data_IF_586386198369
#
_entry.id   IF_586386198369
#
_cell.length_a   1.000
_cell.length_b   1.000
_cell.length_c   1.000
_cell.angle_alpha   90.00
_cell.angle_beta   90.00
_cell.angle_gamma   90.00
#
_symmetry.space_group_name_H-M   'P 1'
#
loop_
_entity.id
_entity.type
_entity.pdbx_description
1 polymer ?
#
# COMPACT_ATOMS: atom_id res chain seq x y z
N UNK A 1 -18.91 15.39 -20.20
CA UNK A 1 -18.86 15.20 -19.13
C UNK A 1 -18.13 16.46 -18.44
N UNK A 2 -16.81 16.35 -18.19
CA UNK A 2 -15.91 16.93 -16.78
C UNK A 2 -16.10 18.94 -17.17
N UNK A 3 -16.73 19.26 -18.60
CA UNK A 3 -16.60 20.65 -18.57
C UNK A 3 -17.87 21.42 -17.01
N UNK A 4 -18.79 20.56 -17.39
CA UNK A 4 -20.10 21.17 -16.24
C UNK A 4 -19.28 20.98 -14.86
N UNK A 5 -17.93 20.61 -14.31
CA UNK A 5 -17.80 20.47 -12.64
C UNK A 5 -17.16 21.28 -12.14
N UNK A 6 -17.72 22.39 -11.13
CA UNK A 6 -17.78 23.38 -10.68
C UNK A 6 -16.59 23.34 -9.67
N UNK A 7 -16.15 22.02 -9.19
CA UNK A 7 -15.02 21.69 -8.27
C UNK A 7 -13.69 21.64 -8.71
N UNK A 8 -12.66 21.80 -7.68
CA UNK A 8 -11.38 21.19 -8.59
C UNK A 8 -11.43 19.90 -8.88
N UNK A 9 -10.36 19.88 -9.48
CA UNK A 9 -10.26 18.07 -9.68
C UNK A 9 -9.05 18.08 -9.44
N UNK A 10 -9.16 16.51 -8.92
CA UNK A 10 -7.40 16.21 -7.93
C UNK A 10 -7.76 14.51 -9.14
N UNK A 11 -6.85 14.43 -9.66
CA UNK A 11 -6.11 13.05 -10.28
C UNK A 11 -5.38 11.90 -10.05
N UNK A 12 -5.10 11.12 -10.11
CA UNK A 12 -4.61 9.70 -9.73
C UNK A 12 -3.77 9.24 -11.23
N UNK A 13 -2.84 9.23 -11.58
CA UNK A 13 -1.82 8.10 -12.28
C UNK A 13 -1.32 6.99 -12.04
N UNK A 14 -1.89 5.99 -12.42
CA UNK A 14 -1.62 4.82 -12.06
C UNK A 14 -0.69 4.19 -13.13
N UNK A 15 0.54 3.29 -12.85
CA UNK A 15 1.07 2.96 -14.27
C UNK A 15 1.65 1.86 -13.77
N UNK A 16 1.10 0.24 -14.51
CA UNK A 16 1.86 -0.84 -14.34
C UNK A 16 2.34 -1.63 -15.32
N UNK A 17 3.07 -2.60 -15.12
CA UNK A 17 3.66 -2.93 -16.65
C UNK A 17 3.42 -4.94 -16.00
N UNK A 18 2.62 -5.04 -17.49
CA UNK A 18 2.59 -7.06 -17.27
C UNK A 18 3.23 -7.66 -18.31
N UNK A 19 3.97 -8.89 -17.66
CA UNK A 19 4.19 -9.50 -18.69
C UNK A 19 5.24 -9.32 -20.36
N UNK A 20 5.92 -9.11 -20.86
CA UNK A 20 6.36 -8.85 -21.96
C UNK A 20 6.36 -7.70 -22.43
N UNK A 21 6.77 -6.75 -21.45
CA UNK A 21 6.81 -5.49 -21.40
C UNK A 21 5.83 -4.75 -22.19
N UNK A 22 4.56 -5.24 -21.33
CA UNK A 22 3.19 -4.72 -21.63
C UNK A 22 2.81 -3.73 -20.45
N UNK A 23 3.62 -2.26 -20.70
CA UNK A 23 2.80 -1.49 -19.38
C UNK A 23 1.80 -1.02 -20.21
N UNK A 24 0.90 -0.61 -18.97
CA UNK A 24 -0.45 0.37 -19.31
C UNK A 24 -0.39 1.39 -17.98
N UNK A 25 -1.35 1.77 -18.48
CA UNK A 25 -1.42 3.57 -17.61
C UNK A 25 -2.85 3.81 -17.85
N UNK A 26 -3.48 4.33 -16.47
CA UNK A 26 -4.38 4.80 -16.12
C UNK A 26 -4.51 6.07 -15.84
N UNK A 27 -5.74 6.85 -15.65
CA UNK A 27 -6.01 8.22 -15.54
C UNK A 27 -7.18 8.21 -14.80
N UNK A 28 -7.11 8.55 -14.05
CA UNK A 28 -8.44 8.94 -12.79
C UNK A 28 -8.79 10.29 -12.31
N UNK A 29 -9.85 10.55 -12.75
CA UNK A 29 -10.20 11.66 -11.76
C UNK A 29 -10.75 11.44 -10.63
N UNK A 30 -10.85 12.69 -9.48
CA UNK A 30 -11.92 12.52 -8.22
C UNK A 30 -12.28 14.15 -8.50
N UNK A 31 -13.38 13.84 -7.78
CA UNK A 31 -14.45 15.74 -7.83
C UNK A 31 -15.34 15.16 -6.83
N UNK A 32 -15.60 16.76 -6.06
CA UNK A 32 -16.95 16.36 -5.43
C UNK A 32 -17.53 17.54 -6.13
N UNK A 33 -18.85 16.92 -6.00
CA UNK A 33 -20.53 17.80 -6.14
C UNK A 33 -21.61 17.74 -5.42
N UNK A 34 -22.31 19.24 -5.09
CA UNK A 34 -23.24 19.62 -4.67
C UNK A 34 -24.68 18.50 -4.94
N UNK A 35 -25.67 18.02 -4.56
CA UNK A 35 -26.34 17.38 -5.38
C UNK A 35 -27.33 18.61 -5.89
N UNK A 36 -27.91 18.35 -7.02
CA UNK A 36 -29.10 19.46 -7.55
C UNK A 36 -30.07 19.98 -6.63
N UNK A 37 -30.79 19.49 -5.92
CA UNK A 37 -31.57 19.80 -5.15
C UNK A 37 -31.18 19.91 -3.90
N UNK A 38 -29.83 19.78 -3.00
CA UNK A 38 -29.09 20.14 -2.13
C UNK A 38 -27.88 20.60 -1.87
N UNK A 39 -27.27 21.88 -1.98
CA UNK A 39 -25.90 22.28 -2.35
C UNK A 39 -24.92 21.86 -0.84
N UNK A 40 -25.47 21.10 0.40
CA UNK A 40 -25.08 21.14 1.60
C UNK A 40 -24.60 19.13 1.34
N UNK A 41 -24.94 18.51 0.39
CA UNK A 41 -25.14 17.20 0.50
C UNK A 41 -23.81 17.01 -1.18
N UNK A 42 -22.51 16.86 -0.35
CA UNK A 42 -21.96 16.96 -1.44
C UNK A 42 -21.42 15.01 -1.66
N UNK A 43 -21.26 14.65 -3.17
CA UNK A 43 -20.45 13.57 -3.17
C UNK A 43 -19.38 13.50 -3.68
N UNK A 44 -18.95 12.49 -3.72
CA UNK A 44 -17.72 12.42 -4.51
C UNK A 44 -17.84 11.39 -5.51
N UNK A 45 -17.17 12.14 -6.95
CA UNK A 45 -17.41 11.61 -8.20
C UNK A 45 -16.26 10.99 -8.61
N UNK A 46 -16.25 9.89 -9.09
CA UNK A 46 -14.79 8.82 -9.49
C UNK A 46 -15.01 8.25 -11.30
N UNK A 47 -14.00 9.01 -11.89
CA UNK A 47 -14.15 8.68 -13.18
C UNK A 47 -12.45 8.26 -13.73
N UNK A 48 -12.73 7.03 -14.70
CA UNK A 48 -11.51 6.30 -15.30
C UNK A 48 -11.58 6.85 -16.65
N UNK A 49 -10.91 8.01 -16.47
CA UNK A 49 -10.63 9.00 -17.89
C UNK A 49 -9.87 8.14 -19.15
N UNK A 50 -8.49 7.29 -18.83
CA UNK A 50 -8.29 6.75 -19.86
C UNK A 50 -7.54 5.05 -19.11
N UNK A 51 -7.76 4.02 -20.10
CA UNK A 51 -6.56 2.93 -19.29
C UNK A 51 -6.23 2.67 -20.62
N UNK A 52 -4.73 2.49 -20.88
CA UNK A 52 -4.36 2.45 -22.27
C UNK A 52 -3.05 1.85 -22.27
N UNK A 53 -3.17 0.92 -22.81
CA UNK A 53 -1.75 -0.10 -23.50
C UNK A 53 -0.37 0.95 -23.76
N UNK A 54 0.55 1.28 -23.18
CA UNK A 54 1.59 2.28 -23.65
C UNK A 54 2.61 1.49 -24.30
N UNK A 55 3.18 1.85 -25.61
CA UNK A 55 3.88 1.60 -26.47
C UNK A 55 5.31 2.51 -25.95
N UNK A 56 6.14 1.69 -26.59
CA UNK A 56 7.53 2.59 -26.21
C UNK A 56 8.38 2.26 -24.71
N UNK A 57 9.30 3.71 -24.40
CA UNK A 57 9.89 3.88 -22.98
C UNK A 57 9.05 4.70 -22.64
N UNK A 58 9.18 4.36 -21.20
CA UNK A 58 8.01 4.66 -19.82
C UNK A 58 9.17 5.37 -19.30
N UNK A 59 9.66 6.41 -20.08
CA UNK A 59 10.19 7.73 -19.17
C UNK A 59 9.21 8.58 -18.31
N UNK A 60 9.89 9.11 -17.61
CA UNK A 60 9.52 10.32 -16.43
C UNK A 60 8.62 11.19 -17.70
N UNK A 61 9.35 11.77 -19.09
CA UNK A 61 9.50 13.08 -20.09
C UNK A 61 8.39 12.27 -20.44
N UNK A 62 7.83 10.79 -21.09
CA UNK A 62 6.92 10.23 -22.03
C UNK A 62 5.90 10.41 -21.22
N UNK A 63 5.25 9.96 -19.85
CA UNK A 63 4.51 9.75 -19.22
C UNK A 63 3.75 11.15 -19.10
N UNK A 64 4.45 12.07 -18.86
CA UNK A 64 4.77 13.47 -18.94
C UNK A 64 3.86 14.23 -19.59
N UNK A 65 4.50 13.63 -21.10
CA UNK A 65 3.56 14.51 -22.92
C UNK A 65 2.43 13.71 -22.74
N UNK A 66 2.02 12.18 -22.25
CA UNK A 66 0.93 11.34 -22.37
C UNK A 66 -0.13 12.40 -21.36
N UNK A 67 0.31 12.60 -20.40
CA UNK A 67 -0.26 12.96 -19.15
C UNK A 67 -1.28 14.29 -19.43
N UNK A 68 0.13 15.42 -19.66
CA UNK A 68 -0.35 16.57 -20.59
C UNK A 68 -1.63 16.47 -22.19
N UNK A 69 -1.70 15.58 -23.05
CA UNK A 69 -2.11 15.33 -23.91
C UNK A 69 -3.39 14.85 -23.50
N UNK A 70 -3.95 13.94 -22.84
CA UNK A 70 -4.78 13.38 -22.06
C UNK A 70 -5.58 14.76 -20.98
N UNK A 71 -4.90 15.71 -20.32
CA UNK A 71 -5.41 16.72 -19.73
C UNK A 71 -6.30 17.58 -20.73
N UNK A 72 -5.18 17.97 -21.89
CA UNK A 72 -5.76 18.69 -22.83
C UNK A 72 -7.14 18.07 -23.65
N UNK A 73 -6.81 16.91 -24.01
CA UNK A 73 -8.01 16.36 -25.16
C UNK A 73 -9.34 16.33 -23.89
N UNK A 74 -9.57 16.48 -22.77
CA UNK A 74 -10.32 16.49 -22.25
C UNK A 74 -10.90 17.86 -20.93
N UNK A 75 -10.05 18.68 -21.82
CA UNK A 75 -10.03 20.24 -21.85
C UNK A 75 -10.34 20.84 -20.19
N UNK A 76 -9.78 20.02 -19.31
CA UNK A 76 -9.92 20.28 -17.22
C UNK A 76 -8.62 21.14 -17.36
N UNK A 77 -7.80 21.73 -18.20
CA UNK A 77 -6.22 21.83 -17.53
C UNK A 77 -6.60 23.03 -16.64
N UNK A 78 -7.21 23.77 -16.54
CA UNK A 78 -7.73 25.57 -15.67
C UNK A 78 -7.77 24.89 -14.38
N UNK A 79 -8.74 23.44 -14.15
CA UNK A 79 -9.14 23.15 -12.98
C UNK A 79 -8.73 22.34 -11.86
N UNK A 80 -7.17 21.40 -12.86
CA UNK A 80 -6.20 20.92 -12.06
C UNK A 80 -5.72 22.07 -10.95
N UNK A 81 -5.62 21.03 -9.64
CA UNK A 81 -5.13 21.76 -8.57
C UNK A 81 -3.95 21.24 -8.21
N UNK A 82 -4.50 19.77 -7.33
CA UNK A 82 -3.44 18.65 -7.43
C UNK A 82 -3.12 17.07 -8.05
N UNK A 83 -1.88 16.77 -8.04
CA UNK A 83 -1.68 15.18 -9.00
C UNK A 83 -1.12 14.66 -7.57
N UNK A 84 -1.91 13.00 -7.57
CA UNK A 84 -1.26 12.24 -7.02
C UNK A 84 -0.11 11.20 -8.09
N UNK A 85 0.94 11.34 -7.71
CA UNK A 85 1.55 10.26 -8.32
C UNK A 85 2.13 8.97 -7.83
N UNK A 86 2.12 7.88 -8.48
CA UNK A 86 2.11 6.37 -8.18
C UNK A 86 3.98 6.90 -7.95
N UNK A 87 4.72 7.33 -8.85
CA UNK A 87 6.02 7.63 -9.58
C UNK A 87 6.71 9.15 -9.40
N UNK A 88 7.92 9.29 -8.98
CA UNK A 88 7.84 10.42 -8.45
C UNK A 88 8.66 11.02 -9.78
N UNK A 89 9.32 10.43 -10.24
CA UNK A 89 9.55 10.08 -12.03
C UNK A 89 8.89 11.28 -13.05
N UNK A 90 7.57 11.09 -12.95
CA UNK A 90 6.59 11.14 -13.36
C UNK A 90 6.39 13.21 -13.50
N UNK A 91 6.31 13.51 -12.35
CA UNK A 91 6.45 14.65 -11.34
C UNK A 91 7.64 15.57 -12.05
N UNK A 92 8.61 15.37 -12.25
CA UNK A 92 9.48 16.35 -12.05
C UNK A 92 9.48 17.20 -13.65
N UNK A 93 9.99 16.47 -14.68
CA UNK A 93 10.03 16.78 -16.26
C UNK A 93 8.40 16.98 -17.00
N UNK A 94 7.85 16.23 -16.65
CA UNK A 94 6.26 16.55 -16.84
C UNK A 94 5.72 17.98 -17.01
N UNK A 95 5.84 18.09 -15.78
CA UNK A 95 4.94 19.39 -15.19
C UNK A 95 5.85 20.85 -15.33
N UNK A 96 6.91 20.86 -16.09
CA UNK A 96 7.65 22.13 -16.76
C UNK A 96 7.09 22.30 -17.86
N UNK A 97 5.77 21.75 -18.99
CA UNK A 97 5.46 21.71 -19.91
C UNK A 97 4.11 22.27 -19.65
N UNK A 98 3.66 22.64 -18.20
CA UNK A 98 2.23 22.61 -17.79
C UNK A 98 1.40 24.20 -17.49
N UNK A 99 2.55 25.00 -17.40
CA UNK A 99 2.51 26.33 -16.98
C UNK A 99 1.83 26.58 -15.86
N UNK A 100 1.42 25.67 -14.69
CA UNK A 100 1.23 25.35 -13.17
C UNK A 100 2.11 24.82 -12.61
N UNK A 101 2.65 25.13 -11.76
CA UNK A 101 3.02 23.91 -10.72
C UNK A 101 1.89 23.53 -9.99
N UNK A 102 1.09 22.24 -10.16
CA UNK A 102 0.75 21.68 -9.18
C UNK A 102 1.31 21.04 -8.27
N UNK A 103 0.66 21.16 -6.50
CA UNK A 103 1.08 20.24 -5.81
C UNK A 103 1.49 18.97 -6.36
N UNK A 104 2.54 17.77 -6.79
CA UNK A 104 2.91 16.47 -6.61
C UNK A 104 2.63 15.80 -4.98
N UNK A 105 1.70 15.03 -4.76
CA UNK A 105 2.05 14.21 -3.62
C UNK A 105 2.37 13.08 -4.46
N UNK A 106 3.10 12.56 -3.29
CA UNK A 106 3.62 11.06 -3.53
C UNK A 106 2.56 9.53 -3.46
N UNK A 107 2.07 9.55 -3.96
CA UNK A 107 0.79 8.19 -3.89
C UNK A 107 1.14 7.80 -2.17
N UNK A 108 -0.15 7.85 -1.06
CA UNK A 108 0.29 7.43 -0.15
C UNK A 108 0.62 5.57 0.03
N UNK A 109 -0.63 4.85 -0.44
CA UNK A 109 -0.54 3.47 -0.98
C UNK A 109 1.11 2.82 -1.61
N UNK A 110 1.98 3.70 -1.90
CA UNK A 110 3.50 2.94 -2.56
C UNK A 110 4.64 3.28 -1.31
N UNK A 111 4.06 4.67 -0.23
CA UNK A 111 4.55 5.09 0.98
C UNK A 111 4.47 3.90 1.84
N UNK A 112 3.09 3.47 1.89
CA UNK A 112 2.82 2.15 3.03
C UNK A 112 3.08 1.36 2.52
N UNK A 113 4.02 0.72 1.00
CA UNK A 113 4.21 -0.62 0.89
C UNK A 113 5.52 -0.37 1.09
N UNK A 114 6.21 0.38 1.15
CA UNK A 114 7.53 0.69 1.86
C UNK A 114 8.03 -0.27 2.66
N UNK A 115 7.18 -0.23 3.53
CA UNK A 115 7.43 -1.20 5.17
C UNK A 115 7.22 -2.36 5.08
N UNK A 116 6.15 -3.05 4.20
CA UNK A 116 6.10 -4.17 4.21
C UNK A 116 7.72 -4.48 3.06
N UNK A 117 8.35 -3.90 1.94
CA UNK A 117 8.79 -4.59 1.23
C UNK A 117 10.60 -4.73 2.03
N UNK A 118 10.54 -3.82 3.05
CA UNK A 118 11.97 -3.74 3.99
C UNK A 118 11.89 -4.72 4.86
N UNK A 119 10.59 -4.96 5.42
CA UNK A 119 10.24 -6.07 6.16
C UNK A 119 10.95 -7.58 5.40
N UNK A 120 10.08 -7.73 4.20
CA UNK A 120 10.64 -9.03 3.31
C UNK A 120 11.66 -9.11 3.08
N UNK A 121 12.49 -8.26 2.51
CA UNK A 121 14.11 -7.73 2.47
C UNK A 121 14.85 -8.77 3.18
N UNK A 122 14.28 -7.86 5.05
CA UNK A 122 15.58 -8.30 5.53
C UNK A 122 14.92 -10.10 6.41
N UNK A 123 13.69 -10.32 5.97
CA UNK A 123 13.69 -11.54 6.08
C UNK A 123 14.55 -12.96 5.02
N UNK A 124 15.95 -12.38 4.28
CA UNK A 124 16.21 -12.74 3.62
C UNK A 124 15.92 -13.56 2.44
N UNK A 125 15.11 -13.51 1.81
CA UNK A 125 14.26 -14.22 0.17
C UNK A 125 15.15 -14.32 -0.47
N UNK A 126 15.47 -15.41 -0.91
CA UNK A 126 17.10 -15.24 -2.30
C UNK A 126 16.36 -15.19 -3.15
N UNK A 127 15.23 -15.60 -3.66
CA UNK A 127 14.86 -14.82 -4.74
C UNK A 127 14.63 -13.31 -5.20
N UNK A 128 14.61 -12.73 -3.97
CA UNK A 128 14.26 -11.39 -4.00
C UNK A 128 16.05 -10.42 -4.10
N UNK A 129 16.71 -11.66 -2.86
CA UNK A 129 18.31 -10.99 -3.26
C UNK A 129 18.86 -11.63 -4.60
N UNK A 130 18.42 -12.54 -5.03
CA UNK A 130 19.33 -12.29 -6.59
C UNK A 130 18.59 -11.52 -7.81
N UNK A 131 17.34 -10.98 -7.45
CA UNK A 131 17.22 -9.87 -8.18
C UNK A 131 17.96 -8.28 -7.76
N UNK A 132 18.34 -8.19 -6.74
CA UNK A 132 19.16 -7.48 -5.85
C UNK A 132 20.36 -7.19 -7.00
N UNK A 133 20.87 -8.21 -6.62
CA UNK A 133 22.26 -9.14 -7.61
C UNK A 133 21.79 -8.71 -9.01
N UNK A 134 21.28 -8.89 -9.67
CA UNK A 134 21.24 -9.05 -11.16
C UNK A 134 20.85 -7.24 -11.71
N UNK A 135 20.49 -6.59 -10.86
CA UNK A 135 20.15 -5.04 -10.51
C UNK A 135 22.12 -4.52 -10.52
N UNK A 136 22.67 -4.72 -9.50
CA UNK A 136 24.00 -4.33 -9.01
C UNK A 136 24.85 -4.72 -9.91
N UNK A 137 24.85 -5.87 -10.77
CA UNK A 137 25.42 -5.58 -11.66
C UNK A 137 26.04 -5.25 -13.07
N UNK A 138 24.38 -4.37 -13.10
CA UNK A 138 24.55 -3.05 -13.96
C UNK A 138 25.59 -1.84 -12.79
N UNK A 139 26.56 -1.80 -13.41
CA UNK A 139 27.35 -0.90 -12.61
C UNK A 139 26.91 0.20 -11.96
N UNK A 140 26.61 0.40 -10.64
CA UNK A 140 26.96 1.72 -9.92
C UNK A 140 26.98 1.44 -8.33
N UNK A 141 28.18 0.91 -7.85
CA UNK A 141 28.27 0.48 -6.64
C UNK A 141 28.65 1.62 -5.74
N UNK A 142 28.47 2.84 -5.97
CA UNK A 142 28.83 4.39 -4.77
C UNK A 142 27.68 4.75 -4.84
N UNK A 143 26.56 4.24 -4.24
CA UNK A 143 25.25 4.97 -4.23
C UNK A 143 24.34 4.79 -2.86
N UNK A 144 24.95 3.76 -2.10
CA UNK A 144 24.26 3.17 -1.06
C UNK A 144 23.86 3.99 0.34
N UNK A 145 24.34 5.03 -0.38
CA UNK A 145 24.02 5.83 0.97
C UNK A 145 22.84 7.00 1.03
N UNK A 146 22.40 6.67 -0.73
CA UNK A 146 21.37 7.98 -0.85
C UNK A 146 20.33 6.72 -1.72
N UNK A 147 19.89 5.26 -0.89
CA UNK A 147 18.36 4.93 -1.02
C UNK A 147 17.47 5.26 -0.86
N UNK A 148 17.74 6.73 -1.46
CA UNK A 148 16.20 7.64 -1.84
C UNK A 148 16.24 7.76 -3.23
N UNK A 149 16.63 6.75 -4.22
CA UNK A 149 16.26 6.21 -5.52
C UNK A 149 14.80 5.17 -5.24
N UNK A 150 13.87 5.85 -5.17
CA UNK A 150 12.71 5.51 -5.19
C UNK A 150 13.26 3.97 -6.05
N UNK A 151 12.70 2.45 -6.26
CA UNK A 151 12.62 2.04 -7.54
C UNK A 151 11.35 2.40 -8.21
N UNK A 152 12.12 2.28 -9.05
CA UNK A 152 11.60 2.91 -10.43
C UNK A 152 10.66 1.48 -10.76
N UNK A 153 9.65 2.22 -10.65
CA UNK A 153 8.25 1.32 -11.04
C UNK A 153 8.06 0.92 -12.42
N UNK A 154 8.24 1.91 -13.26
CA UNK A 154 8.76 1.26 -14.51
C UNK A 154 9.22 0.30 -14.98
N UNK A 155 10.39 -0.07 -14.15
CA UNK A 155 11.19 -1.24 -14.57
C UNK A 155 10.55 -2.62 -13.51
N UNK A 156 9.17 -2.23 -12.61
CA UNK A 156 8.39 -3.38 -11.70
C UNK A 156 8.09 -4.01 -12.98
N UNK A 157 8.17 -5.40 -13.48
CA UNK A 157 7.51 -6.29 -14.29
C UNK A 157 7.11 -7.09 -13.27
N UNK A 158 5.53 -7.44 -13.34
CA UNK A 158 4.58 -7.69 -12.28
C UNK A 158 5.16 -9.02 -12.41
N UNK A 159 4.87 -10.00 -11.88
CA UNK A 159 5.33 -11.54 -11.94
C UNK A 159 3.77 -12.24 -12.38
N UNK A 160 4.20 -12.45 -13.74
CA UNK A 160 3.02 -13.39 -14.43
C UNK A 160 2.86 -14.88 -13.36
N UNK A 161 1.83 -15.32 -13.96
CA UNK A 161 2.17 -16.38 -13.58
C UNK A 161 2.60 -17.68 -13.85
N UNK A 162 3.53 -17.25 -14.62
CA UNK A 162 3.82 -17.53 -16.11
C UNK A 162 5.60 -16.67 -16.19
N UNK A 163 5.99 -15.89 -15.64
CA UNK A 163 7.56 -14.75 -15.87
C UNK A 163 8.70 -15.60 -16.03
N UNK A 164 9.17 -16.17 -17.43
CA UNK A 164 10.00 -17.03 -17.22
C UNK A 164 10.98 -17.23 -16.17
N UNK A 165 11.63 -15.59 -15.69
CA UNK A 165 12.36 -15.06 -15.61
C UNK A 165 12.54 -15.12 -13.83
N UNK A 166 11.09 -14.81 -13.63
CA UNK A 166 10.86 -14.65 -12.06
C UNK A 166 10.11 -16.12 -11.50
N UNK A 167 9.80 -16.78 -12.39
CA UNK A 167 9.58 -18.20 -12.39
C UNK A 167 11.12 -18.45 -12.19
N UNK A 168 12.11 -18.51 -13.47
CA UNK A 168 13.18 -18.72 -13.08
C UNK A 168 14.02 -18.68 -11.67
N UNK A 169 13.61 -17.63 -10.89
CA UNK A 169 14.08 -16.95 -10.07
C UNK A 169 13.38 -17.59 -8.50
N UNK A 170 12.24 -17.80 -8.90
CA UNK A 170 10.76 -18.41 -7.81
C UNK A 170 11.35 -20.25 -7.91
N UNK A 171 11.68 -20.83 -9.16
CA UNK A 171 12.09 -21.95 -9.21
C UNK A 171 13.76 -21.74 -9.46
N UNK A 172 14.11 -20.94 -9.04
CA UNK A 172 15.92 -20.83 -8.55
C UNK A 172 15.85 -22.03 -7.69
N UNK A 173 16.58 -23.00 -8.28
CA UNK A 173 16.84 -24.47 -7.71
C UNK A 173 17.80 -24.59 -6.55
N UNK A 174 18.54 -23.32 -6.49
CA UNK A 174 19.23 -23.27 -4.72
C UNK A 174 18.15 -22.69 -3.64
N UNK A 175 17.26 -22.81 -3.03
CA UNK A 175 16.90 -22.60 -2.17
C UNK A 175 17.72 -23.49 -0.78
N UNK A 176 18.30 -22.36 -0.05
CA UNK A 176 18.61 -22.95 1.13
C UNK A 176 17.89 -23.50 2.20
N UNK A 177 17.63 -24.81 2.60
CA UNK A 177 16.95 -25.40 3.86
C UNK A 177 17.00 -24.33 5.08
N UNK A 178 17.10 -22.87 5.17
CA UNK A 178 16.79 -22.06 5.99
C UNK A 178 15.72 -20.69 5.92
N UNK A 179 15.47 -21.17 4.17
CA UNK A 179 14.30 -19.65 3.70
C UNK A 179 13.07 -20.36 3.40
N UNK A 180 12.37 -20.18 4.53
CA UNK A 180 10.92 -20.65 4.78
C UNK A 180 9.88 -19.72 4.29
N UNK A 181 10.27 -19.07 3.41
CA UNK A 181 9.00 -17.80 2.64
C UNK A 181 9.41 -18.12 1.04
N UNK A 182 10.60 -18.35 0.84
CA UNK A 182 10.66 -18.65 -0.77
C UNK A 182 10.45 -20.45 -1.06
N UNK A 183 10.68 -20.72 0.26
CA UNK A 183 10.25 -22.23 -0.16
C UNK A 183 8.45 -22.93 0.12
N UNK A 184 7.78 -21.35 0.05
CA UNK A 184 6.42 -21.75 -0.08
C UNK A 184 6.29 -20.91 -1.26
N UNK A 185 6.43 -20.35 -1.82
CA UNK A 185 6.38 -19.37 -2.84
C UNK A 185 6.64 -20.31 -4.17
N UNK A 186 8.46 -20.68 -4.16
CA UNK A 186 8.15 -22.13 -5.29
C UNK A 186 7.22 -22.84 -5.07
N UNK A 187 6.71 -23.28 -3.84
CA UNK A 187 5.57 -24.14 -3.99
C UNK A 187 4.72 -23.83 -4.68
N UNK A 188 4.13 -22.26 -4.71
CA UNK A 188 3.21 -21.74 -5.09
C UNK A 188 3.40 -21.64 -6.79
N UNK A 189 4.65 -21.45 -7.37
CA UNK A 189 4.99 -21.28 -8.32
C UNK A 189 4.86 -22.73 -9.04
N UNK A 190 5.56 -23.59 -8.58
CA UNK A 190 5.71 -25.14 -9.17
C UNK A 190 4.09 -25.43 -9.20
N UNK A 191 2.77 -25.49 -8.42
CA UNK A 191 2.13 -25.80 -8.84
C UNK A 191 0.87 -25.18 -9.68
N UNK A 192 1.17 -23.83 -10.02
CA UNK A 192 0.68 -23.01 -11.22
C UNK A 192 0.99 -23.05 -12.41
N UNK A 193 2.12 -23.81 -12.75
CA UNK A 193 2.44 -24.21 -13.64
C UNK A 193 2.27 -25.61 -13.79
N UNK A 194 1.38 -26.47 -13.33
CA UNK A 194 1.01 -27.69 -14.01
C UNK A 194 -0.92 -28.01 -13.20
N UNK A 195 -1.45 -28.25 -14.87
CA UNK A 195 -2.56 -27.67 -14.13
C UNK A 195 -3.02 -29.21 -13.57
N UNK A 196 -2.53 -30.57 -13.76
CA UNK A 196 -2.78 -31.41 -13.05
C UNK A 196 -2.39 -31.23 -11.68
N UNK A 197 -1.37 -30.88 -11.25
CA UNK A 197 -0.56 -30.49 -9.88
C UNK A 197 -2.19 -29.49 -9.56
N UNK A 198 -2.19 -28.68 -10.14
CA UNK A 198 -3.08 -27.57 -9.23
C UNK A 198 -4.50 -27.99 -9.00
N UNK A 199 -5.15 -29.20 -9.88
CA UNK A 199 -6.59 -30.08 -10.43
C UNK A 199 -6.32 -30.83 -8.95
N UNK A 200 -5.31 -31.41 -8.53
CA UNK A 200 -4.77 -32.33 -7.56
C UNK A 200 -4.81 -31.53 -6.36
N UNK A 201 -4.31 -30.78 -5.72
CA UNK A 201 -4.27 -30.05 -4.79
C UNK A 201 -5.88 -29.44 -4.18
N UNK A 202 -6.21 -28.91 -5.68
CA UNK A 202 -7.89 -28.42 -5.67
C UNK A 202 -8.66 -29.58 -5.27
N UNK A 203 -8.46 -30.57 -5.27
CA UNK A 203 -9.02 -32.02 -4.73
C UNK A 203 -8.87 -32.55 -3.59
N UNK A 204 -7.70 -31.88 -2.91
CA UNK A 204 -7.15 -32.21 -1.57
C UNK A 204 -8.06 -31.47 -0.90
N UNK A 205 -8.12 -29.88 -1.56
CA UNK A 205 -8.32 -28.98 -0.83
C UNK A 205 -10.20 -29.37 -0.46
N UNK A 206 -10.61 -29.70 -1.57
CA UNK A 206 -12.51 -29.63 -1.63
C UNK A 206 -12.15 -31.22 -0.26
N UNK A 207 -11.67 -31.95 0.00
CA UNK A 207 -12.20 -33.11 0.84
C UNK A 207 -11.73 -32.56 2.26
N UNK A 208 -10.55 -31.60 2.44
CA UNK A 208 -9.96 -31.45 4.16
C UNK A 208 -11.05 -30.05 4.34
N UNK A 209 -11.26 -29.50 3.59
CA UNK A 209 -11.31 -27.50 3.72
C UNK A 209 -12.89 -27.51 3.57
N UNK A 210 -13.49 -28.39 2.50
CA UNK A 210 -15.34 -28.37 2.36
C UNK A 210 -15.45 -27.39 1.07
N UNK A 211 -14.46 -27.03 0.45
CA UNK A 211 -14.45 -26.36 -1.04
C UNK A 211 -12.90 -26.22 -1.83
N UNK A 212 -13.15 -26.72 -3.14
CA UNK A 212 -11.82 -26.48 -3.81
C UNK A 212 -11.25 -24.94 -3.18
N UNK A 213 -9.67 -25.02 -3.14
CA UNK A 213 -8.97 -23.52 -2.72
C UNK A 213 -7.85 -23.88 -4.11
N UNK A 214 -7.19 -22.58 -4.46
CA UNK A 214 -6.24 -22.34 -4.70
C UNK A 214 -5.33 -21.88 -4.51
N UNK A 215 -3.49 -21.92 -4.84
CA UNK A 215 -2.71 -21.31 -4.26
C UNK A 215 -2.87 -19.71 -4.62
N UNK A 216 -2.60 -18.88 -3.69
CA UNK A 216 -2.56 -17.67 -4.14
C UNK A 216 -1.49 -16.92 -4.31
N UNK A 217 -1.11 -16.01 -5.71
CA UNK A 217 0.02 -15.82 -6.16
C UNK A 217 0.64 -14.55 -5.10
N UNK A 218 1.53 -14.26 -5.34
CA UNK A 218 2.59 -13.33 -4.16
C UNK A 218 2.92 -11.93 -5.51
N UNK A 219 1.83 -10.93 -6.08
CA UNK A 219 2.39 -10.11 -6.88
C UNK A 219 3.29 -9.16 -6.08
N UNK A 220 4.51 -8.89 -6.55
CA UNK A 220 5.20 -7.94 -5.90
C UNK A 220 5.72 -6.98 -5.69
N UNK A 221 4.54 -6.27 -6.40
CA UNK A 221 4.16 -4.51 -6.53
C UNK A 221 2.51 -4.61 -6.22
N UNK A 222 2.24 -5.59 -5.65
CA UNK A 222 0.83 -5.36 -4.58
C UNK A 222 1.71 -5.94 -3.22
N UNK A 223 2.43 -5.47 -2.48
CA UNK A 223 2.98 -6.10 -1.39
C UNK A 223 1.78 -6.72 0.20
N UNK A 224 0.90 -6.22 0.10
CA UNK A 224 -0.73 -7.20 0.57
C UNK A 224 -0.83 -8.61 0.39
N UNK A 225 -0.38 -8.99 -1.06
CA UNK A 225 -0.48 -9.54 -1.76
C UNK A 225 0.04 -11.25 -0.83
N UNK A 226 1.21 -10.57 -0.64
CA UNK A 226 1.42 -11.83 0.42
C UNK A 226 1.18 -12.36 1.62
N UNK A 227 0.37 -11.42 2.18
CA UNK A 227 -0.56 -11.27 3.22
C UNK A 227 -1.50 -12.11 2.76
N UNK A 228 -2.15 -12.01 1.74
CA UNK A 228 -3.37 -12.99 1.24
C UNK A 228 -2.69 -14.10 0.48
N UNK A 229 -1.14 -14.37 0.06
CA UNK A 229 -0.35 -15.37 0.10
C UNK A 229 -0.39 -16.69 1.11
N UNK A 230 0.21 -16.32 2.14
CA UNK A 230 0.01 -16.88 3.43
C UNK A 230 -0.96 -17.32 4.16
N UNK A 231 -1.99 -16.46 3.91
CA UNK A 231 -3.48 -16.40 4.45
C UNK A 231 -3.85 -17.58 3.98
N UNK A 232 -3.76 -17.61 2.83
CA UNK A 232 -4.29 -18.86 1.50
C UNK A 232 -3.47 -20.24 2.11
N UNK A 233 -2.44 -20.05 2.12
CA UNK A 233 -1.11 -21.21 2.43
C UNK A 233 -1.18 -22.01 4.06
N UNK A 234 -2.08 -20.65 4.66
CA UNK A 234 -1.88 -20.79 6.03
C UNK A 234 -3.83 -22.02 6.02
N UNK A 235 -4.65 -21.72 5.43
CA UNK A 235 -6.13 -22.48 5.36
C UNK A 235 -5.87 -23.78 4.28
N UNK A 236 -4.78 -23.63 3.57
CA UNK A 236 -4.82 -24.91 2.93
C UNK A 236 -3.24 -25.79 3.84
N UNK A 237 -2.95 -25.61 4.40
CA UNK A 237 -2.09 -26.35 5.30
C UNK A 237 -1.68 -27.88 5.20
N UNK A 238 -3.18 -28.30 5.80
CA UNK A 238 -3.44 -29.96 5.52
C UNK A 238 -3.19 -30.36 4.09
N UNK A 239 -3.90 -30.00 2.81
CA UNK A 239 -3.55 -30.51 1.86
C UNK A 239 -2.23 -30.24 1.27
N UNK A 240 -1.89 -29.27 1.20
CA UNK A 240 -0.62 -28.85 1.21
C UNK A 240 0.53 -30.17 1.76
N UNK A 241 0.30 -30.25 2.45
CA UNK A 241 1.21 -31.72 3.35
C UNK A 241 0.92 -32.80 3.01
N UNK A 242 -0.07 -33.27 2.68
CA UNK A 242 -0.37 -34.40 2.11
C UNK A 242 -0.38 -34.07 0.49
N UNK A 243 -0.45 -33.00 0.01
CA UNK A 243 -0.38 -33.02 -1.23
C UNK A 243 1.05 -33.73 -1.61
N UNK A 244 2.51 -32.72 -0.65
CA UNK A 244 4.00 -33.15 -0.83
C UNK A 244 4.24 -34.48 -0.30
N UNK A 245 3.29 -34.98 0.73
CA UNK A 245 3.59 -36.50 0.80
C UNK A 245 2.85 -37.69 -0.41
N UNK A 246 2.20 -37.47 -1.11
CA UNK A 246 1.64 -38.36 -2.01
C UNK A 246 1.99 -38.03 -3.92
N UNK A 247 2.70 -36.50 -4.20
CA UNK A 247 2.17 -36.37 -5.56
C UNK A 247 3.63 -36.38 -5.69
N UNK A 248 4.43 -36.99 -5.66
CA UNK A 248 5.60 -37.87 -6.50
C UNK A 248 5.17 -38.92 -6.78
N UNK A 249 4.11 -40.16 -6.00
CA UNK A 249 3.75 -41.13 -6.61
C UNK A 249 2.60 -41.31 -7.13
N UNK A 250 1.81 -39.99 -7.51
CA UNK A 250 0.90 -39.91 -8.18
C UNK A 250 1.56 -40.17 -9.86
N UNK A 251 0.69 -41.39 -10.39
CA UNK A 251 0.93 -40.86 -12.30
C UNK A 251 0.46 -40.12 -12.97
N UNK A 252 -0.48 -39.32 -12.47
CA UNK A 252 -0.90 -37.84 -13.40
C UNK A 252 -0.22 -36.59 -13.04
N UNK A 253 0.66 -36.61 -12.43
CA UNK A 253 1.51 -35.51 -11.88
C UNK A 253 2.35 -35.41 -12.49
N UNK A 254 3.20 -34.92 -13.36
CA UNK A 254 4.82 -34.80 -13.73
C UNK A 254 5.43 -34.63 -12.35
N UNK A 255 6.34 -35.30 -12.46
CA UNK A 255 7.72 -34.91 -11.72
C UNK A 255 8.67 -33.41 -11.68
N UNK A 256 8.67 -32.68 -10.94
CA UNK A 256 9.53 -31.59 -11.23
C UNK A 256 10.82 -31.97 -11.83
N UNK A 257 11.60 -30.37 -12.22
CA UNK A 257 12.78 -30.87 -13.09
C UNK A 257 13.89 -31.16 -11.99
N UNK A 258 15.07 -31.37 -12.75
CA UNK A 258 16.00 -32.15 -11.98
C UNK A 258 15.82 -33.13 -10.81
N UNK A 259 16.66 -32.91 -9.72
CA UNK A 259 16.59 -34.17 -8.22
C UNK A 259 15.48 -33.87 -7.47
N UNK A 260 14.81 -32.50 -7.87
CA UNK A 260 13.92 -31.86 -7.33
C UNK A 260 12.12 -33.13 -7.03
N UNK A 261 11.90 -32.79 -5.48
CA UNK A 261 10.33 -33.52 -5.26
C UNK A 261 9.53 -33.37 -4.49
N UNK A 262 8.35 -33.45 -4.65
CA UNK A 262 7.26 -32.60 -4.07
C UNK A 262 7.10 -32.69 -2.69
N UNK A 263 8.04 -33.49 -2.01
CA UNK A 263 8.12 -34.10 -0.48
C UNK A 263 8.74 -32.81 -0.30
N UNK A 264 10.26 -32.36 -0.88
CA UNK A 264 11.04 -31.19 -0.71
C UNK A 264 10.23 -29.78 0.07
N UNK A 265 9.06 -29.73 -0.68
CA UNK A 265 8.10 -28.45 -0.21
C UNK A 265 7.56 -28.92 1.27
N UNK A 266 7.32 -30.24 1.60
CA UNK A 266 7.02 -30.29 2.72
C UNK A 266 7.01 -29.18 4.39
N UNK A 267 6.50 -28.56 4.73
CA UNK A 267 6.57 -27.63 5.89
C UNK A 267 6.65 -28.09 7.16
N UNK A 268 7.57 -28.03 8.04
CA UNK A 268 7.69 -28.36 9.53
C UNK A 268 6.59 -27.34 10.34
N UNK A 269 6.90 -28.21 11.63
CA UNK A 269 5.41 -27.26 12.77
C UNK A 269 6.32 -25.84 12.68
N UNK A 270 7.80 -25.59 12.73
CA UNK A 270 7.87 -24.23 13.31
C UNK A 270 7.76 -23.55 12.04
N UNK A 271 8.61 -24.23 10.97
CA UNK A 271 8.30 -23.21 9.63
C UNK A 271 7.03 -22.71 8.99
N UNK A 272 5.86 -23.07 9.58
CA UNK A 272 4.26 -22.62 9.43
C UNK A 272 3.73 -22.27 10.55
N UNK A 273 5.05 -21.92 11.68
CA UNK A 273 4.93 -20.92 12.97
C UNK A 273 5.57 -19.84 12.59
N UNK A 274 6.62 -19.86 11.54
CA UNK A 274 7.12 -18.58 11.32
C UNK A 274 6.10 -17.50 10.04
N UNK A 275 5.71 -18.41 9.10
CA UNK A 275 4.92 -18.06 8.17
C UNK A 275 3.54 -17.36 8.75
N UNK A 276 3.06 -18.10 10.30
CA UNK A 276 2.27 -17.60 10.70
C UNK A 276 2.53 -15.97 11.23
N UNK A 277 4.05 -15.92 11.46
CA UNK A 277 4.11 -14.63 12.39
C UNK A 277 4.39 -13.39 11.32
N UNK A 278 4.93 -14.13 10.04
CA UNK A 278 5.08 -12.84 8.95
C UNK A 278 3.55 -12.60 8.55
N UNK A 279 2.63 -13.71 8.57
CA UNK A 279 1.63 -13.11 8.25
C UNK A 279 0.85 -12.36 9.32
N UNK A 280 0.69 -12.35 10.09
CA UNK A 280 0.09 -11.76 11.33
C UNK A 280 0.81 -9.71 10.96
N UNK A 281 1.96 -9.57 10.94
CA UNK A 281 2.73 -8.67 10.72
C UNK A 281 2.44 -8.19 9.44
N UNK A 282 1.92 -8.66 8.00
CA UNK A 282 1.58 -8.21 6.73
C UNK A 282 0.62 -7.99 6.74
N UNK A 283 -0.31 -8.35 7.62
CA UNK A 283 -1.66 -8.49 7.31
C UNK A 283 -2.24 -7.01 7.95
N UNK A 284 -1.36 -6.55 8.78
CA UNK A 284 -1.95 -5.17 9.55
C UNK A 284 -1.76 -4.11 8.23
N UNK A 285 -0.46 -3.87 7.63
CA UNK A 285 -0.23 -3.49 6.99
C UNK A 285 -1.43 -3.39 5.49
N UNK A 286 -1.98 -4.94 5.11
CA UNK A 286 -2.92 -5.00 4.32
C UNK A 286 -4.06 -4.29 4.43
N UNK A 287 -4.57 -4.53 5.97
CA UNK A 287 -5.75 -4.23 5.94
C UNK A 287 -5.80 -2.60 5.91
N UNK A 288 -4.96 -1.86 6.52
CA UNK A 288 -5.24 -0.88 6.57
C UNK A 288 -5.10 0.05 4.98
N UNK A 289 -4.15 -0.63 4.13
CA UNK A 289 -4.03 -0.28 2.74
C UNK A 289 -5.10 -0.31 2.23
N UNK A 290 -6.25 -1.60 2.23
CA UNK A 290 -7.12 -1.87 1.99
C UNK A 290 -8.19 -0.62 2.56
N UNK A 291 -8.32 0.31 3.06
CA UNK A 291 -8.75 0.98 3.75
C UNK A 291 -8.76 2.70 2.97
N UNK A 292 -7.23 2.53 2.62
CA UNK A 292 -6.88 4.00 2.37
C UNK A 292 -7.24 4.10 0.38
N UNK A 293 -7.25 2.49 -0.07
CA UNK A 293 -6.99 2.43 -1.68
C UNK A 293 -8.32 2.43 -1.79
N UNK A 294 -9.48 2.30 -0.86
CA UNK A 294 -11.51 3.07 -1.16
C UNK A 294 -11.10 4.16 -2.41
N UNK A 295 -12.06 4.19 -3.44
CA UNK A 295 -12.28 5.04 -4.24
C UNK A 295 -13.52 5.84 -4.05
N UNK A 296 -14.31 5.24 -3.64
CA UNK A 296 -15.83 5.73 -3.35
C UNK A 296 -16.18 6.39 -1.58
N UNK A 297 -14.91 6.82 -0.79
CA UNK A 297 -15.03 7.64 0.15
C UNK A 297 -13.68 8.05 0.09
N UNK A 298 -13.52 9.38 0.92
CA UNK A 298 -12.34 9.98 0.74
C UNK A 298 -11.70 9.51 2.19
N UNK A 299 -10.60 9.54 1.63
CA UNK A 299 -9.00 8.50 2.22
C UNK A 299 -8.18 9.27 3.18
N UNK A 300 -7.64 10.10 1.87
CA UNK A 300 -6.40 10.94 2.61
C UNK A 300 -6.51 11.23 3.68
N UNK A 301 -7.41 11.72 4.87
CA UNK A 301 -7.54 11.88 6.07
C UNK A 301 -7.38 11.13 6.66
N UNK A 302 -7.58 9.68 6.65
CA UNK A 302 -7.39 8.49 7.51
C UNK A 302 -5.67 7.93 7.11
N UNK A 303 -5.08 8.57 6.52
CA UNK A 303 -3.61 8.55 6.11
C UNK A 303 -2.51 8.45 7.93
N UNK A 304 -2.64 9.54 8.17
CA UNK A 304 -2.48 9.65 9.64
C UNK A 304 -2.48 8.47 10.53
N UNK A 305 -3.88 8.05 10.93
CA UNK A 305 -4.16 7.07 11.78
C UNK A 305 -3.81 5.58 11.36
N UNK A 306 -4.04 5.46 9.96
CA UNK A 306 -3.68 4.08 9.42
C UNK A 306 -2.27 3.98 9.52
N UNK A 307 -1.54 4.91 9.32
CA UNK A 307 0.24 5.01 9.28
C UNK A 307 0.59 4.95 11.30
N UNK A 308 -0.09 5.76 11.94
CA UNK A 308 0.28 5.21 13.24
C UNK A 308 0.14 4.08 13.71
N UNK A 309 -1.52 3.56 13.40
CA UNK A 309 -2.10 2.46 13.68
C UNK A 309 -1.15 0.97 13.36
N UNK A 310 -0.42 1.26 12.23
CA UNK A 310 0.39 0.09 11.75
C UNK A 310 1.77 0.09 12.49
N UNK A 311 2.30 1.24 12.54
CA UNK A 311 3.21 1.65 13.77
C UNK A 311 3.37 0.85 14.76
N UNK A 312 2.29 1.32 15.44
CA UNK A 312 2.14 0.75 16.82
C UNK A 312 2.07 -0.50 17.12
N UNK A 313 0.86 -1.49 16.08
CA UNK A 313 0.72 -3.11 16.22
C UNK A 313 2.54 -3.53 16.12
N UNK A 314 3.09 -2.82 14.99
CA UNK A 314 4.35 -3.50 14.45
C UNK A 314 5.91 -3.14 16.14
N UNK A 315 5.45 -2.20 16.42
CA UNK A 315 6.06 -1.96 17.83
C UNK A 315 5.71 -2.65 19.43
N UNK A 316 4.64 -2.81 18.80
CA UNK A 316 3.61 -4.62 19.81
C UNK A 316 4.50 -5.52 19.63
N UNK A 317 4.34 -5.90 18.19
CA UNK A 317 5.04 -7.43 17.81
C UNK A 317 6.73 -7.60 18.12
N UNK A 318 7.41 -5.95 18.20
CA UNK A 318 8.89 -6.68 19.11
C UNK A 318 9.12 -6.09 20.06
N UNK A 319 7.87 -6.05 21.18
CA UNK A 319 7.81 -6.44 22.56
C UNK A 319 6.99 -7.73 23.21
N UNK A 320 6.54 -8.18 21.72
CA UNK A 320 6.50 -10.25 21.92
C UNK A 320 7.42 -10.76 21.53
N UNK A 321 7.96 -11.43 22.56
CA UNK A 321 8.66 -12.26 22.19
C UNK A 321 8.97 -13.58 21.54
N UNK A 322 7.39 -14.07 21.17
CA UNK A 322 7.08 -14.92 19.85
C UNK A 322 7.74 -14.44 18.72
N UNK A 323 7.85 -13.17 18.70
CA UNK A 323 8.55 -12.94 17.54
C UNK A 323 9.57 -12.79 17.15
N UNK A 324 10.72 -12.84 18.27
CA UNK A 324 11.73 -12.79 18.19
C UNK A 324 12.64 -13.32 16.94
N UNK A 325 12.26 -14.44 16.46
CA UNK A 325 12.55 -14.94 15.29
C UNK A 325 12.61 -14.38 14.11
N UNK A 326 11.57 -12.95 13.79
CA UNK A 326 11.39 -12.14 12.53
C UNK A 326 11.64 -11.03 13.33
N UNK A 327 11.83 -10.66 14.50
CA UNK A 327 12.14 -9.38 15.03
C UNK A 327 12.97 -8.01 14.45
N UNK A 328 14.10 -9.32 13.60
CA UNK A 328 15.38 -7.85 12.91
C UNK A 328 14.47 -7.62 11.30
N UNK A 329 13.80 -8.85 10.67
CA UNK A 329 12.83 -8.03 9.57
C UNK A 329 11.90 -7.00 9.98
N UNK A 330 11.00 -7.15 11.08
CA UNK A 330 10.24 -6.09 12.05
C UNK A 330 10.75 -4.81 12.11
N UNK A 331 11.79 -4.80 12.90
CA UNK A 331 12.69 -3.66 12.91
C UNK A 331 12.83 -3.05 11.27
N UNK A 332 13.79 -3.37 10.49
CA UNK A 332 14.17 -3.05 9.27
C UNK A 332 12.72 -2.48 8.56
N UNK A 333 11.23 -3.02 8.48
CA UNK A 333 10.44 -2.09 8.53
C UNK A 333 9.94 -1.39 8.78
N UNK A 334 9.47 -0.70 10.58
CA UNK A 334 9.71 0.18 11.35
C UNK A 334 10.74 1.28 10.72
N UNK A 335 11.96 0.90 10.46
CA UNK A 335 12.91 1.58 9.96
C UNK A 335 12.46 2.96 9.54
N UNK A 336 12.11 1.90 8.22
CA UNK A 336 11.52 2.89 6.89
C UNK A 336 10.07 3.27 6.85
N UNK A 337 9.10 2.95 7.83
CA UNK A 337 8.19 3.57 8.19
C UNK A 337 8.23 4.71 8.99
N UNK A 338 9.37 5.08 9.88
CA UNK A 338 9.54 6.12 10.56
C UNK A 338 10.09 7.33 9.81
N UNK A 339 11.33 6.53 8.48
CA UNK A 339 11.81 7.86 7.71
C UNK A 339 10.38 8.21 6.91
N UNK A 340 9.61 8.04 6.22
CA UNK A 340 8.29 8.24 6.05
C UNK A 340 7.14 8.57 6.08
N UNK A 341 6.76 8.54 7.67
CA UNK A 341 5.94 9.22 8.21
C UNK A 341 6.28 10.60 9.10
N UNK A 342 7.77 10.99 8.82
CA UNK A 342 8.43 12.25 8.73
C UNK A 342 7.97 12.83 7.61
N UNK A 343 7.97 12.51 6.74
CA UNK A 343 8.13 12.93 5.02
C UNK A 343 6.47 13.38 5.26
N UNK A 344 5.45 12.81 5.68
CA UNK A 344 4.01 12.85 5.26
C UNK A 344 3.94 14.12 5.99
N UNK A 345 4.15 14.40 7.45
CA UNK A 345 4.40 15.66 8.19
C UNK A 345 5.13 16.99 7.19
N UNK A 346 6.38 16.71 6.57
CA UNK A 346 7.29 17.47 6.31
C UNK A 346 7.10 17.84 4.85
N UNK A 347 6.91 16.80 4.05
CA UNK A 347 7.28 17.74 2.05
C UNK A 347 6.37 18.03 1.61
N UNK A 348 4.93 17.63 1.97
CA UNK A 348 3.87 18.93 1.26
C UNK A 348 2.00 18.96 2.22
N UNK A 349 2.10 18.94 3.24
CA UNK A 349 1.30 19.09 4.45
C UNK A 349 -0.20 18.26 4.03
N UNK A 350 -0.48 17.43 2.81
CA UNK A 350 -1.65 17.44 2.27
C UNK A 350 -2.49 16.48 3.25
N UNK A 351 -2.24 15.64 3.47
CA UNK A 351 -2.47 14.87 4.74
C UNK A 351 -2.99 15.05 5.86
N UNK A 352 -1.59 16.03 6.08
CA UNK A 352 -1.96 16.58 7.36
C UNK A 352 -3.36 17.73 7.44
N UNK A 353 -3.34 18.62 6.29
CA UNK A 353 -4.17 19.35 6.29
C UNK A 353 -5.79 19.08 5.79
N UNK A 354 -6.00 17.39 5.21
CA UNK A 354 -7.04 16.82 4.96
C UNK A 354 -7.59 16.04 5.85
N UNK A 355 -6.20 15.86 6.91
CA UNK A 355 -6.93 15.31 8.54
C UNK A 355 -7.59 16.06 9.14
N UNK A 356 -6.74 17.68 9.55
CA UNK A 356 -7.54 18.55 10.35
C UNK A 356 -8.27 19.67 9.73
N UNK A 357 -9.46 19.09 8.56
CA UNK A 357 -10.43 19.88 8.14
C UNK A 357 -11.70 19.63 8.76
N UNK A 358 -11.68 18.29 9.68
CA UNK A 358 -12.64 18.09 10.88
C UNK A 358 -11.87 18.51 12.17
N UNK A 359 -11.96 19.83 12.70
CA UNK A 359 -10.94 20.55 13.90
C UNK A 359 -11.06 19.74 14.83
N UNK A 360 -12.01 19.32 15.35
CA UNK A 360 -12.65 19.02 16.83
C UNK A 360 -12.12 17.69 17.25
N UNK A 361 -11.98 16.80 16.52
CA UNK A 361 -12.07 15.03 16.90
C UNK A 361 -10.52 14.52 16.33
N UNK A 362 -9.86 15.37 15.06
CA UNK A 362 -9.03 15.13 14.78
C UNK A 362 -7.67 15.71 15.60
N UNK A 363 -7.63 17.01 15.37
CA UNK A 363 -6.61 17.83 16.19
C UNK A 363 -6.05 16.96 17.80
N UNK A 364 -7.83 16.31 18.37
CA UNK A 364 -7.41 15.68 19.76
C UNK A 364 -6.81 14.60 19.72
N UNK A 365 -6.95 13.77 18.23
CA UNK A 365 -5.74 12.78 18.15
C UNK A 365 -4.64 12.85 17.92
N UNK A 366 -4.38 14.17 17.77
CA UNK A 366 -3.34 14.52 16.79
C UNK A 366 -2.09 15.08 18.31
N UNK A 367 -2.87 15.84 19.09
CA UNK A 367 -2.15 15.91 20.67
C UNK A 367 -2.39 14.60 21.30
N UNK A 368 -2.94 13.44 21.12
CA UNK A 368 -2.23 11.98 21.88
C UNK A 368 -1.71 11.30 20.76
N UNK A 369 -1.30 11.70 19.51
CA UNK A 369 -0.11 10.69 18.81
C UNK A 369 1.22 11.62 18.19
N UNK A 370 1.39 12.43 18.53
CA UNK A 370 2.09 13.63 18.10
C UNK A 370 2.44 14.27 19.29
N UNK A 371 4.10 15.13 18.92
CA UNK A 371 4.37 15.59 20.00
C UNK A 371 4.25 17.32 19.38
N UNK A 372 4.15 17.94 20.25
CA UNK A 372 3.45 19.65 20.02
C UNK A 372 4.28 20.21 18.77
N UNK A 373 5.42 20.26 18.37
CA UNK A 373 5.91 20.60 17.41
C UNK A 373 5.92 20.47 16.03
N UNK A 374 5.22 19.04 15.49
CA UNK A 374 4.64 18.29 14.70
C UNK A 374 3.08 18.64 14.32
N UNK A 375 2.75 18.98 15.43
CA UNK A 375 1.56 19.70 15.36
C UNK A 375 1.52 21.14 14.73
N UNK A 376 2.36 22.14 15.44
CA UNK A 376 2.12 23.08 15.44
C UNK A 376 2.96 23.56 13.77
N UNK A 377 3.67 22.69 13.30
CA UNK A 377 4.19 23.14 11.80
C UNK A 377 3.55 22.62 10.94
N UNK A 378 2.61 21.10 10.94
CA UNK A 378 1.82 21.27 10.66
C UNK A 378 0.62 22.44 10.11
N UNK A 379 -0.19 23.02 11.44
CA UNK A 379 -1.31 23.66 11.67
C UNK A 379 -0.77 25.28 10.90
N UNK A 380 0.86 25.75 10.77
CA UNK A 380 1.35 26.65 10.09
C UNK A 380 1.56 26.41 8.48
N UNK A 381 1.57 25.29 8.44
CA UNK A 381 1.45 24.98 6.17
C UNK A 381 -0.27 25.30 6.18
N UNK A 382 -0.91 24.50 7.15
CA UNK A 382 -2.44 24.39 6.94
C UNK A 382 -3.32 26.08 6.92
N UNK A 383 -2.47 26.99 8.00
CA UNK A 383 -2.59 28.13 7.89
C UNK A 383 -2.42 28.74 6.51
N UNK A 384 -1.33 28.84 6.31
CA UNK A 384 -0.36 29.23 4.96
C UNK A 384 -1.66 28.88 3.91
N UNK A 385 -1.84 27.48 4.00
CA UNK A 385 -2.53 27.69 2.43
C UNK A 385 -3.93 27.91 2.54
N UNK A 386 -4.60 27.60 3.57
CA UNK A 386 -6.15 28.62 4.19
C UNK A 386 -5.88 30.12 3.34
N UNK A 387 -4.78 30.99 3.97
CA UNK A 387 -4.70 31.96 3.50
C UNK A 387 -4.53 31.96 1.79
N UNK A 388 -3.62 31.44 0.87
CA UNK A 388 -4.04 31.48 -0.35
C UNK A 388 -4.90 30.79 -0.63
N UNK A 389 -6.05 30.04 -0.42
CA UNK A 389 -7.54 30.05 -0.84
C UNK A 389 -8.26 31.17 -0.20
N UNK A 390 -8.20 31.44 0.99
CA UNK A 390 -9.03 32.75 1.28
C UNK A 390 -9.18 33.97 0.43
N UNK A 391 -7.82 34.17 -0.30
CA UNK A 391 -7.55 35.38 -0.87
C UNK A 391 -8.39 35.02 -2.00
N UNK A 392 -8.79 33.57 -3.14
CA UNK A 392 -9.01 33.61 -4.17
C UNK A 392 -10.45 33.08 -3.80
N UNK A 393 -11.02 33.32 -3.05
CA UNK A 393 -12.44 32.97 -2.89
C UNK A 393 -13.68 33.65 -2.21
N UNK A 394 -14.27 34.33 -3.38
CA UNK A 394 -15.19 35.37 -3.09
C UNK A 394 -15.77 34.65 -2.48
N UNK A 395 -16.71 34.45 -1.44
CA UNK A 395 -17.72 33.76 -0.94
C UNK A 395 -18.85 34.66 -0.86
N UNK A 396 -19.98 34.48 -1.68
CA UNK A 396 -21.23 34.76 -1.39
C UNK A 396 -21.92 34.83 -0.02
N UNK A 397 -22.19 35.02 0.59
CA UNK A 397 -22.53 35.03 2.02
C UNK A 397 -23.82 33.94 1.24
N UNK A 398 -23.95 32.68 2.04
CA UNK A 398 -25.07 31.59 1.44
C UNK A 398 -26.76 31.94 2.18
N UNK A 399 -27.42 33.00 1.32
CA UNK A 399 -28.41 33.05 1.87
C UNK A 399 -29.04 32.10 3.14
N UNK A 400 -29.67 32.64 4.30
CA UNK A 400 -29.82 31.92 5.58
C UNK A 400 -30.88 31.11 5.51
N UNK A 401 -30.73 30.12 5.00
CA UNK A 401 -31.59 29.33 4.58
C UNK A 401 -31.50 28.03 5.38
N UNK A 402 -32.69 27.62 5.64
CA UNK A 402 -32.76 26.57 6.74
C UNK A 402 -31.76 25.02 6.60
N UNK A 403 -30.57 25.23 7.32
CA UNK A 403 -29.41 24.45 7.58
C UNK A 403 -30.47 22.79 7.74
N UNK A 404 -30.47 21.88 7.29
CA UNK A 404 -31.82 20.92 7.64
C UNK A 404 -29.76 19.98 8.35
N UNK A 405 -30.25 19.25 9.65
CA UNK A 405 -29.18 18.72 10.34
C UNK A 405 -28.94 17.31 9.68
N UNK A 406 -27.51 17.56 9.05
CA UNK A 406 -26.85 16.23 8.40
C UNK A 406 -26.93 15.09 9.58
N UNK A 407 -27.63 13.80 9.08
CA UNK A 407 -27.22 13.00 9.75
C UNK A 407 -25.90 12.30 9.29
N UNK A 408 -25.40 12.25 10.39
CA UNK A 408 -23.98 12.01 10.11
C UNK A 408 -23.53 10.64 10.28
N UNK A 409 -24.77 9.42 9.98
CA UNK A 409 -24.94 8.25 10.29
C UNK A 409 -24.45 6.98 9.85
N UNK A 410 -23.17 6.89 8.88
CA UNK A 410 -22.63 6.09 8.51
C UNK A 410 -21.58 5.62 7.85
N UNK A 411 -20.48 6.36 8.01
CA UNK A 411 -19.11 6.61 7.95
C UNK A 411 -17.91 6.15 8.47
N UNK A 412 -18.43 6.15 9.67
CA UNK A 412 -17.34 5.50 10.95
C UNK A 412 -16.94 4.37 10.76
N UNK A 413 -15.28 4.60 10.37
CA UNK A 413 -14.75 3.89 9.86
C UNK A 413 -13.88 3.45 11.56
N UNK A 414 -12.91 1.63 10.94
CA UNK A 414 -12.29 1.38 12.44
C UNK A 414 -11.66 1.79 12.71
N UNK A 415 -10.59 3.04 11.54
CA UNK A 415 -9.58 3.81 12.10
C UNK A 415 -10.20 5.27 13.37
N UNK A 416 -11.68 5.59 13.15
CA UNK A 416 -12.44 6.26 13.94
C UNK A 416 -12.83 5.82 15.00
N UNK A 417 -12.87 4.32 15.35
CA UNK A 417 -12.62 3.87 16.44
C UNK A 417 -11.44 3.81 16.83
N UNK A 418 -10.12 3.59 16.01
CA UNK A 418 -8.61 3.37 16.50
C UNK A 418 -8.61 4.78 16.92
N UNK A 419 -9.04 6.27 16.45
CA UNK A 419 -8.52 7.65 16.71
C UNK A 419 -9.26 8.02 18.41
N UNK A 420 -10.63 7.32 18.37
CA UNK A 420 -11.51 7.63 19.90
C UNK A 420 -10.59 6.38 20.73
N UNK A 421 -10.07 5.59 20.92
CA UNK A 421 -9.44 4.78 21.71
C UNK A 421 -8.04 5.40 22.29
N UNK A 422 -7.40 5.61 21.17
CA UNK A 422 -6.06 6.50 21.76
C UNK A 422 -6.40 7.78 22.36
N UNK A 423 -6.86 8.45 21.97
CA UNK A 423 -7.56 9.90 22.48
C UNK A 423 -7.91 9.49 24.20
N UNK A 424 -8.66 8.32 24.43
CA UNK A 424 -8.98 8.12 25.66
C UNK A 424 -8.15 7.28 26.92
N UNK A 425 -7.20 6.06 25.88
CA UNK A 425 -6.00 6.10 26.59
C UNK A 425 -5.04 7.01 27.11
N UNK A 426 -4.25 8.14 26.41
CA UNK A 426 -3.89 9.11 26.60
C UNK A 426 -4.09 9.96 27.55
N UNK A 427 -5.90 10.58 27.83
CA UNK A 427 -6.36 11.43 28.35
C UNK A 427 -6.33 10.18 30.10
N UNK A 428 -6.68 9.39 29.81
CA UNK A 428 -6.27 8.50 31.43
C UNK A 428 -4.67 8.07 31.56
N UNK A 429 -3.96 8.24 31.03
CA UNK A 429 -2.61 8.20 31.73
C UNK A 429 -2.13 9.89 31.61
N UNK A 430 -2.49 10.57 31.19
CA UNK A 430 -2.17 12.21 31.98
C UNK A 430 -3.25 12.36 33.15
N UNK A 431 -4.31 12.26 33.32
CA UNK A 431 -5.04 12.14 34.22
C UNK A 431 -3.96 11.05 35.86
N UNK A 432 -3.91 10.17 35.44
CA UNK A 432 -3.19 9.24 36.73
C UNK A 432 -1.65 9.98 36.69
N UNK A 433 -0.51 10.23 35.73
CA UNK A 433 0.46 11.35 35.76
C UNK A 433 0.42 12.37 36.91
N UNK A 434 -0.65 13.32 36.49
CA UNK A 434 -1.38 14.72 37.48
C UNK A 434 -1.45 14.36 38.81
N UNK A 435 -2.45 12.84 39.37
CA UNK A 435 -2.60 12.03 40.50
C UNK A 435 -1.35 11.76 41.30
N UNK A 436 -0.23 10.96 40.13
CA UNK A 436 1.19 11.11 41.04
C UNK A 436 1.99 12.49 41.77
N UNK A 437 1.75 12.88 40.71
CA UNK A 437 2.75 14.14 40.78
C UNK A 437 2.13 14.91 42.15
N UNK A 438 0.47 15.04 42.23
CA UNK A 438 0.15 16.10 43.65
C UNK A 438 0.41 15.04 44.71
N UNK A 439 0.51 13.57 44.44
CA UNK A 439 0.49 12.22 46.22
C UNK A 439 2.29 12.43 46.01
N UNK A 440 2.90 13.09 45.75
CA UNK A 440 4.28 13.18 45.78
C UNK A 440 4.95 14.53 46.11
N UNK A 441 4.01 15.80 46.25
CA UNK A 441 4.27 17.02 46.82
C UNK A 441 3.62 16.93 48.42
#
# INVERSE_FOLDING_TARGET
MIKNVESLISMTFDGWSKKRRKAFESLTIYYIQPADDNPLDWSLHVHLLTFDRRKGRHTGEENGKHLASTIQKYGFADRLKHKEHRTKYVGYKSLSLMHTEPSSSSCIEHTFHLMPSHFIQALQVPSIMAIGQCLHDSEQEELFDDFDNDIDPSQEEEPDDDDDEAVELATSTEWTPGDIVGKILAFVAQVQQCDAAMGYLESLCEKNCGKPLQVATWVRTRWGSLAKCFDRMLEIKQPMNIFCVTADDNANIPLLQGDKRWINFKMSPDEWHVISLCWNVLMVNATRNAILGKEDVATSHWVIPAMYEVKLEWEQFLEDSTYDVIAPAIQAGLNSMYKWYRKVTEDKGVYFICHVLDLCHRLTFLDAAWDQALIDKGLRTMHKVYLEYKDKVNVEKPAESTLKEVQWSSLYSSLDSFMDKLIEERRKQKAAASFSSRAAM
#
